data_IF_143329542312
#
_entry.id   IF_143329542312
#
_cell.length_a   1.000
_cell.length_b   1.000
_cell.length_c   1.000
_cell.angle_alpha   90.00
_cell.angle_beta   90.00
_cell.angle_gamma   90.00
#
_symmetry.space_group_name_H-M   'P 1'
#
loop_
_entity.id
_entity.type
_entity.pdbx_description
1 polymer ?
#
# COMPACT_ATOMS: atom_id res chain seq x y z
N UNK A 1 -31.67 9.19 -11.69
CA UNK A 1 -31.15 7.19 -11.70
C UNK A 1 -29.39 7.24 -12.56
N UNK A 2 -28.33 7.55 -11.33
CA UNK A 2 -26.95 7.93 -12.04
C UNK A 2 -26.54 6.30 -12.16
N UNK A 3 -26.09 6.20 -13.16
CA UNK A 3 -25.54 5.19 -13.51
C UNK A 3 -23.52 5.03 -13.10
N UNK A 4 -23.97 4.01 -11.72
CA UNK A 4 -22.47 3.87 -11.18
C UNK A 4 -21.52 3.23 -12.55
N UNK A 5 -20.28 3.85 -13.08
CA UNK A 5 -20.11 3.29 -14.55
C UNK A 5 -18.84 2.24 -13.33
N UNK A 6 -18.52 0.89 -13.59
CA UNK A 6 -17.96 0.07 -12.53
C UNK A 6 -16.51 0.00 -13.67
N UNK A 7 -15.47 0.10 -13.07
CA UNK A 7 -14.56 0.13 -13.76
C UNK A 7 -13.90 -0.90 -14.09
N UNK A 8 -13.67 -1.46 -15.10
CA UNK A 8 -13.13 -2.90 -15.15
C UNK A 8 -11.73 -3.42 -14.35
N UNK A 9 -11.95 -4.74 -14.59
CA UNK A 9 -11.13 -5.52 -13.80
C UNK A 9 -9.78 -5.05 -13.81
N UNK A 10 -9.76 -5.03 -15.49
CA UNK A 10 -8.04 -4.83 -16.11
C UNK A 10 -7.56 -3.47 -15.87
N UNK A 11 -8.01 -2.56 -16.13
CA UNK A 11 -8.30 -1.23 -15.23
C UNK A 11 -7.77 -1.26 -13.58
N UNK A 12 -8.53 -1.91 -13.09
CA UNK A 12 -8.18 -2.10 -11.32
C UNK A 12 -7.32 -2.74 -11.12
N UNK A 13 -6.67 -3.06 -12.11
CA UNK A 13 -5.26 -4.28 -11.76
C UNK A 13 -4.13 -3.38 -11.96
N UNK A 14 -4.33 -3.04 -13.51
CA UNK A 14 -3.58 -1.47 -14.18
C UNK A 14 -3.09 -0.56 -12.57
N UNK A 15 -4.07 -0.35 -12.10
CA UNK A 15 -4.12 0.92 -10.94
C UNK A 15 -3.41 0.06 -9.50
N UNK A 16 -3.80 -0.99 -9.37
CA UNK A 16 -2.78 -1.62 -8.50
C UNK A 16 -1.00 -1.61 -8.90
N UNK A 17 -0.82 -1.72 -9.79
CA UNK A 17 0.81 -1.70 -10.08
C UNK A 17 1.18 -0.54 -10.00
N UNK A 18 0.43 0.38 -10.54
CA UNK A 18 1.18 2.07 -10.53
C UNK A 18 1.13 2.50 -9.33
N UNK A 19 0.70 2.10 -7.97
CA UNK A 19 0.53 2.98 -6.73
C UNK A 19 1.79 2.42 -5.37
N UNK A 20 2.58 1.29 -6.45
CA UNK A 20 3.38 0.49 -5.13
C UNK A 20 4.82 1.21 -5.09
N UNK A 21 5.46 1.82 -5.79
CA UNK A 21 6.84 2.34 -5.80
C UNK A 21 7.12 3.79 -5.16
N UNK A 22 5.97 4.04 -3.91
CA UNK A 22 6.43 4.96 -2.75
C UNK A 22 6.66 4.71 -1.42
N UNK A 23 8.10 4.99 -1.40
CA UNK A 23 8.69 4.28 0.05
C UNK A 23 8.15 5.84 0.95
N UNK A 24 6.87 5.69 1.96
CA UNK A 24 6.33 6.74 2.72
C UNK A 24 6.87 6.46 3.73
N UNK A 25 6.66 7.70 4.51
CA UNK A 25 7.71 7.97 5.49
C UNK A 25 6.20 9.02 5.88
N UNK A 26 5.17 8.78 6.87
CA UNK A 26 4.18 9.57 7.25
C UNK A 26 4.70 9.59 8.72
N UNK A 27 4.81 11.12 8.76
CA UNK A 27 5.16 11.92 10.69
C UNK A 27 3.71 11.82 10.99
N UNK A 28 3.72 11.07 12.33
CA UNK A 28 2.79 10.55 13.13
C UNK A 28 2.48 11.37 14.49
N UNK A 29 1.75 12.19 14.84
CA UNK A 29 1.51 12.83 16.24
C UNK A 29 1.00 12.03 17.13
N UNK A 30 1.01 11.34 17.85
CA UNK A 30 0.30 10.09 18.47
C UNK A 30 -0.25 10.63 19.02
N UNK A 31 -0.23 11.47 20.36
CA UNK A 31 -1.31 12.20 20.91
C UNK A 31 -2.73 12.62 20.14
N UNK A 32 -2.55 13.71 18.93
CA UNK A 32 -3.45 13.98 18.27
C UNK A 32 -4.51 12.60 17.84
N UNK A 33 -3.39 11.91 17.39
CA UNK A 33 -4.24 10.48 16.86
C UNK A 33 -5.09 9.82 17.77
N UNK A 34 -4.39 9.99 19.25
CA UNK A 34 -4.86 8.86 20.05
C UNK A 34 -6.59 9.55 20.28
N UNK A 35 -7.06 10.59 20.31
CA UNK A 35 -8.01 11.41 20.45
C UNK A 35 -8.62 11.37 19.25
N UNK A 36 -8.36 11.66 18.25
CA UNK A 36 -9.34 11.93 16.95
C UNK A 36 -9.84 10.60 16.59
N UNK A 37 -9.03 9.64 16.82
CA UNK A 37 -9.11 8.51 15.57
C UNK A 37 -10.73 7.78 16.08
N UNK A 38 -11.22 7.82 16.75
CA UNK A 38 -12.77 7.16 17.21
C UNK A 38 -13.84 8.54 16.37
N UNK A 39 -14.73 8.20 16.06
CA UNK A 39 -14.74 7.09 15.49
C UNK A 39 -14.58 6.97 14.04
N UNK A 40 -14.17 8.05 13.61
CA UNK A 40 -13.84 7.99 12.04
C UNK A 40 -12.58 7.43 11.46
N UNK A 41 -11.35 7.22 12.00
CA UNK A 41 -9.62 6.72 11.90
C UNK A 41 -9.03 8.36 12.12
N UNK A 42 -7.70 7.70 11.84
CA UNK A 42 -7.06 9.02 11.61
C UNK A 42 -7.05 10.25 10.43
N UNK A 43 -6.97 11.36 11.11
CA UNK A 43 -7.19 12.76 10.40
C UNK A 43 -5.59 13.33 10.96
N UNK A 44 -5.97 14.83 11.23
CA UNK A 44 -4.93 15.36 11.84
C UNK A 44 -3.66 14.75 12.49
N UNK A 45 -3.61 13.63 12.86
CA UNK A 45 -2.58 13.12 13.19
C UNK A 45 -1.51 12.66 12.19
N UNK A 46 -2.07 12.38 11.02
CA UNK A 46 -0.97 11.97 9.76
C UNK A 46 -1.30 12.87 8.64
N UNK A 47 -1.51 13.94 8.44
CA UNK A 47 -2.11 14.87 7.80
C UNK A 47 -1.02 15.95 7.87
N UNK A 48 -0.49 16.05 8.88
CA UNK A 48 0.54 17.31 8.93
C UNK A 48 2.05 17.13 8.25
N UNK A 49 2.43 15.88 7.86
CA UNK A 49 3.41 15.90 6.90
C UNK A 49 3.82 14.41 6.37
N UNK A 50 3.70 13.66 5.03
CA UNK A 50 4.70 12.49 4.85
C UNK A 50 5.96 13.00 3.75
N UNK A 51 6.67 12.61 3.91
CA UNK A 51 7.59 12.12 2.81
C UNK A 51 7.41 11.05 1.90
N UNK A 52 7.84 11.38 0.84
CA UNK A 52 8.77 10.44 -0.08
C UNK A 52 9.89 10.28 -0.70
N UNK A 53 10.55 8.80 -1.37
CA UNK A 53 12.03 9.38 -1.93
C UNK A 53 11.45 9.96 -2.93
N UNK A 54 12.51 10.46 -4.11
CA UNK A 54 12.28 11.49 -4.62
C UNK A 54 12.27 10.00 -6.10
N UNK A 55 13.05 8.85 -6.02
CA UNK A 55 13.05 8.10 -7.13
C UNK A 55 12.24 6.74 -7.16
N UNK A 56 11.39 6.93 -8.11
CA UNK A 56 10.44 5.75 -8.63
C UNK A 56 11.34 4.68 -8.86
N UNK A 57 10.93 3.14 -8.64
CA UNK A 57 11.67 2.10 -8.91
C UNK A 57 10.86 1.11 -9.79
N UNK A 58 10.54 0.68 -10.69
CA UNK A 58 9.85 0.32 -11.58
C UNK A 58 9.82 -1.55 -10.85
N UNK A 59 8.63 -1.50 -11.26
CA UNK A 59 8.48 -3.24 -11.11
C UNK A 59 9.38 -4.28 -11.75
N UNK A 60 9.51 -3.98 -13.00
CA UNK A 60 10.64 -4.85 -13.62
C UNK A 60 11.96 -4.77 -13.03
N UNK A 61 12.33 -3.79 -12.19
CA UNK A 61 13.42 -3.85 -11.66
C UNK A 61 13.34 -4.31 -9.84
N UNK A 62 12.07 -4.62 -9.56
CA UNK A 62 11.98 -5.67 -8.45
C UNK A 62 11.98 -6.82 -8.82
N UNK A 63 10.79 -7.64 -9.78
CA UNK A 63 11.01 -8.78 -10.19
C UNK A 63 11.86 -9.56 -9.55
N UNK A 64 13.73 -9.51 -9.89
CA UNK A 64 14.60 -10.46 -9.29
C UNK A 64 14.65 -10.38 -8.19
N UNK A 65 13.90 -9.74 -7.28
CA UNK A 65 13.69 -9.87 -5.68
C UNK A 65 12.54 -10.45 -5.11
N UNK A 66 11.53 -10.98 -6.26
CA UNK A 66 10.40 -11.88 -5.94
C UNK A 66 10.47 -13.06 -5.11
N UNK A 67 9.59 -13.11 -3.90
CA UNK A 67 9.63 -14.55 -3.00
C UNK A 67 8.25 -14.62 -2.98
N UNK A 68 7.93 -16.22 -2.11
CA UNK A 68 6.98 -16.70 -2.62
C UNK A 68 5.71 -15.62 -1.48
N UNK A 69 4.46 -15.85 -1.61
CA UNK A 69 3.65 -14.83 -0.96
C UNK A 69 3.48 -15.76 0.44
N UNK A 70 3.30 -15.04 1.29
CA UNK A 70 3.00 -15.27 2.86
C UNK A 70 1.67 -16.51 2.90
N UNK A 71 1.66 -17.05 4.24
CA UNK A 71 0.57 -18.22 3.85
C UNK A 71 -0.32 -16.89 4.91
N UNK A 72 -1.64 -17.16 4.19
CA UNK A 72 -2.57 -16.17 5.16
C UNK A 72 -3.78 -17.26 5.45
N UNK A 73 -3.72 -17.41 6.41
CA UNK A 73 -4.61 -18.17 7.40
C UNK A 73 -5.96 -16.69 8.55
N UNK A 74 -7.23 -16.68 8.54
CA UNK A 74 -7.75 -17.68 7.49
C UNK A 74 -7.94 -17.25 6.05
N UNK A 75 -7.97 -18.13 4.91
CA UNK A 75 -8.15 -18.30 3.40
C UNK A 75 -8.40 -16.75 2.99
N UNK A 76 -8.05 -15.60 2.45
CA UNK A 76 -9.01 -14.57 1.97
C UNK A 76 -10.22 -14.92 1.38
N UNK A 77 -11.04 -13.87 1.13
CA UNK A 77 -12.09 -14.33 -0.03
C UNK A 77 -11.55 -14.55 -1.03
N UNK A 78 -12.45 -14.98 -2.14
CA UNK A 78 -11.75 -15.07 -3.68
C UNK A 78 -11.55 -14.08 -4.47
N UNK A 79 -11.87 -12.74 -4.04
CA UNK A 79 -11.26 -11.77 -4.88
C UNK A 79 -10.04 -11.20 -4.25
N UNK A 80 -9.56 -11.98 -3.67
CA UNK A 80 -8.18 -11.09 -2.82
C UNK A 80 -6.87 -11.85 -3.13
N UNK A 81 -7.25 -12.96 -3.94
CA UNK A 81 -6.68 -14.55 -4.57
C UNK A 81 -5.65 -13.74 -5.58
N UNK A 82 -4.66 -14.31 -5.63
CA UNK A 82 -3.45 -14.26 -6.91
C UNK A 82 -2.58 -15.75 -6.61
N UNK A 83 -1.96 -16.06 -7.38
CA UNK A 83 -0.90 -17.37 -7.62
C UNK A 83 0.74 -16.44 -7.90
N UNK A 84 0.30 -15.29 -8.28
CA UNK A 84 1.58 -14.59 -8.70
C UNK A 84 2.40 -14.48 -7.36
N UNK A 85 3.77 -14.23 -7.56
CA UNK A 85 4.78 -14.51 -6.33
C UNK A 85 5.13 -12.64 -6.35
N UNK A 86 4.29 -11.69 -5.13
CA UNK A 86 4.41 -10.27 -4.93
C UNK A 86 4.69 -9.97 -3.35
N UNK A 87 5.63 -11.03 -3.03
CA UNK A 87 5.96 -10.81 -1.97
C UNK A 87 7.34 -10.26 -2.54
N UNK A 88 8.71 -8.64 -1.56
CA UNK A 88 9.50 -8.69 -2.51
C UNK A 88 10.45 -8.45 -1.08
N UNK A 89 11.88 -9.17 -1.75
CA UNK A 89 12.90 -8.86 -0.34
C UNK A 89 13.79 -7.71 -0.85
N UNK A 90 13.16 -6.47 0.22
CA UNK A 90 13.84 -4.93 0.27
C UNK A 90 14.35 -5.30 1.99
N UNK A 91 15.89 -4.80 1.74
CA UNK A 91 15.99 -4.21 2.75
C UNK A 91 15.79 -2.91 3.09
N UNK A 92 15.52 -2.60 4.74
CA UNK A 92 14.86 -1.16 5.03
C UNK A 92 15.89 -0.77 6.08
N UNK A 93 16.24 0.61 6.01
CA UNK A 93 17.19 1.14 7.41
C UNK A 93 16.96 2.56 7.48
N UNK A 94 16.99 3.11 8.69
CA UNK A 94 16.54 4.76 9.28
C UNK A 94 18.01 4.99 9.78
N UNK A 95 18.41 6.04 9.04
CA UNK A 95 19.85 6.83 9.16
C UNK A 95 19.39 7.42 10.34
N UNK A 96 20.54 7.11 11.22
CA UNK A 96 20.89 7.33 12.84
C UNK A 96 21.22 8.50 12.98
#
# INVERSE_FOLDING_TARGET
MAKTKELSKDTRNKIVDLHQAGKTESAIARDIQAWEYVPLGPFLGKNFGTTISPWVVPMEALLPFAEPNTVQDPKPLPYLHHDDAFTFNINLFLCQ
#
